data_IF_715010506102
#
_entry.id   IF_715010506102
#
_cell.length_a   1.000
_cell.length_b   1.000
_cell.length_c   1.000
_cell.angle_alpha   90.00
_cell.angle_beta   90.00
_cell.angle_gamma   90.00
#
_symmetry.space_group_name_H-M   'P 1'
#
loop_
_entity.id
_entity.type
_entity.pdbx_description
1 polymer ?
#
# COMPACT_ATOMS: atom_id res chain seq x y z
N UNK A 1 4.97 35.79 -36.86
CA UNK A 1 5.89 34.83 -37.43
C UNK A 1 5.89 35.17 -39.13
N UNK A 2 4.92 34.37 -39.58
CA UNK A 2 4.77 34.52 -40.70
C UNK A 2 4.54 36.45 -41.24
N UNK A 3 4.04 37.55 -40.78
CA UNK A 3 4.12 38.71 -41.04
C UNK A 3 5.88 38.98 -40.74
N UNK A 4 6.73 39.21 -40.08
CA UNK A 4 8.11 38.81 -39.69
C UNK A 4 8.72 38.12 -40.98
N UNK A 5 8.42 36.99 -41.06
CA UNK A 5 9.13 36.08 -42.69
C UNK A 5 8.80 36.94 -43.81
N UNK A 6 7.53 37.48 -44.26
CA UNK A 6 7.27 38.25 -45.68
C UNK A 6 7.80 39.54 -45.12
N UNK A 7 8.48 40.10 -44.16
CA UNK A 7 9.08 41.54 -44.01
C UNK A 7 10.44 41.20 -44.16
N UNK A 8 10.90 40.01 -43.99
CA UNK A 8 12.01 39.91 -44.88
C UNK A 8 12.46 39.24 -46.32
N UNK A 9 11.93 39.27 -46.86
CA UNK A 9 11.84 38.49 -48.22
C UNK A 9 11.37 37.05 -48.13
N UNK A 10 11.14 37.04 -47.19
CA UNK A 10 11.60 35.31 -46.89
C UNK A 10 12.78 34.69 -46.81
N UNK A 11 13.68 35.35 -46.41
CA UNK A 11 15.25 35.01 -45.47
C UNK A 11 14.72 34.99 -44.19
N UNK A 12 14.84 33.54 -43.44
CA UNK A 12 14.56 32.81 -42.83
C UNK A 12 15.66 33.05 -41.42
N UNK A 13 16.80 33.65 -41.74
CA UNK A 13 18.00 34.24 -41.12
C UNK A 13 17.07 35.53 -40.40
N UNK A 14 17.36 36.64 -41.41
CA UNK A 14 16.96 38.03 -41.25
C UNK A 14 15.47 37.70 -40.33
N UNK A 15 14.76 36.77 -40.90
CA UNK A 15 13.22 36.77 -39.62
C UNK A 15 13.67 36.45 -38.29
N UNK A 16 14.48 35.58 -38.38
CA UNK A 16 15.00 35.30 -36.87
C UNK A 16 15.22 36.71 -36.01
N UNK A 17 16.18 36.87 -36.40
CA UNK A 17 17.07 38.65 -36.02
C UNK A 17 15.81 39.66 -35.93
N UNK A 18 15.12 40.22 -37.02
CA UNK A 18 13.93 40.99 -36.90
C UNK A 18 12.92 40.58 -35.55
N UNK A 19 12.66 39.45 -35.68
CA UNK A 19 11.54 38.67 -34.36
C UNK A 19 12.28 39.25 -33.21
N UNK A 20 13.52 38.72 -32.89
CA UNK A 20 14.03 39.26 -31.59
C UNK A 20 14.48 40.84 -31.21
N UNK A 21 14.73 40.84 -32.45
CA UNK A 21 14.03 42.95 -32.05
C UNK A 21 12.76 43.77 -31.89
N UNK A 22 11.97 42.58 -32.35
CA UNK A 22 10.31 43.06 -32.31
C UNK A 22 9.76 42.74 -31.16
N UNK A 23 10.23 41.38 -30.52
CA UNK A 23 9.61 40.48 -29.22
C UNK A 23 10.75 40.01 -28.28
N UNK A 24 11.17 41.01 -28.08
CA UNK A 24 12.59 40.48 -27.04
C UNK A 24 11.97 39.81 -25.25
N UNK A 25 11.05 39.67 -25.33
CA UNK A 25 10.62 38.80 -24.27
C UNK A 25 10.25 37.46 -24.52
N UNK A 26 9.47 37.66 -26.05
CA UNK A 26 9.44 36.18 -26.10
C UNK A 26 10.09 35.22 -26.71
N UNK A 27 10.00 33.77 -26.88
CA UNK A 27 11.15 32.98 -27.02
C UNK A 27 11.49 32.80 -28.77
N UNK A 28 12.51 32.82 -29.02
CA UNK A 28 12.95 33.15 -30.26
C UNK A 28 13.05 32.01 -30.88
N UNK A 29 12.26 31.71 -32.33
CA UNK A 29 11.60 31.05 -32.75
C UNK A 29 13.04 30.07 -33.98
N UNK A 30 13.11 28.86 -34.01
CA UNK A 30 14.60 28.68 -34.98
C UNK A 30 13.79 29.16 -36.55
N UNK A 31 14.73 29.16 -37.07
CA UNK A 31 14.83 29.37 -38.78
C UNK A 31 14.01 28.23 -39.29
N UNK A 32 13.64 27.44 -39.18
CA UNK A 32 12.83 26.27 -39.79
C UNK A 32 11.07 26.37 -39.33
N UNK A 33 11.17 26.77 -38.05
CA UNK A 33 9.65 27.58 -38.22
C UNK A 33 9.51 28.41 -38.48
N UNK A 34 9.97 29.39 -39.10
CA UNK A 34 9.62 30.23 -40.34
C UNK A 34 9.04 29.66 -41.24
N UNK A 35 10.11 29.49 -42.17
CA UNK A 35 10.21 28.47 -43.16
C UNK A 35 8.86 27.64 -43.85
N UNK A 36 8.43 26.81 -42.43
CA UNK A 36 7.52 25.99 -41.78
C UNK A 36 6.24 26.17 -41.86
N UNK A 37 6.09 27.45 -41.42
CA UNK A 37 4.93 28.21 -41.38
C UNK A 37 4.26 29.30 -42.58
N UNK A 38 5.15 29.58 -43.06
CA UNK A 38 5.41 29.89 -44.47
C UNK A 38 4.70 28.95 -45.74
N UNK A 39 5.14 27.80 -44.94
CA UNK A 39 5.28 26.99 -46.53
C UNK A 39 3.54 25.74 -46.54
N UNK A 40 3.20 25.73 -45.08
CA UNK A 40 1.84 24.95 -44.79
C UNK A 40 1.33 26.32 -45.06
N UNK A 41 0.91 27.35 -44.84
CA UNK A 41 0.04 29.03 -44.86
C UNK A 41 -0.20 28.45 -46.84
N UNK A 42 1.03 28.68 -47.53
CA UNK A 42 0.86 28.38 -48.69
C UNK A 42 0.22 27.50 -49.77
N UNK A 43 0.68 26.04 -48.54
CA UNK A 43 -0.09 24.13 -49.21
C UNK A 43 -1.07 24.30 -49.33
N UNK A 44 -1.81 24.83 -47.63
CA UNK A 44 -2.97 24.22 -47.43
C UNK A 44 -4.26 25.79 -47.00
N UNK A 45 -3.76 26.91 -46.89
CA UNK A 45 -4.03 27.92 -47.14
C UNK A 45 -4.31 28.34 -45.33
N UNK A 46 -3.97 27.53 -44.57
CA UNK A 46 -4.25 27.60 -43.19
C UNK A 46 -2.76 27.86 -42.56
N UNK A 47 -3.01 28.32 -41.52
CA UNK A 47 -2.03 28.39 -40.55
C UNK A 47 -1.42 26.72 -39.54
N UNK A 48 -0.60 26.38 -39.22
CA UNK A 48 -0.29 25.14 -38.32
C UNK A 48 -0.57 25.57 -37.21
N UNK A 49 -2.42 24.39 -37.13
CA UNK A 49 -2.58 24.81 -35.35
C UNK A 49 -1.62 23.32 -34.59
N UNK A 50 -1.61 23.65 -33.54
CA UNK A 50 -0.80 22.64 -32.54
C UNK A 50 -2.28 21.35 -32.61
N UNK A 51 -2.83 21.34 -33.10
CA UNK A 51 -3.96 19.74 -33.30
C UNK A 51 -4.24 19.26 -34.35
N UNK A 52 -3.62 19.64 -35.32
CA UNK A 52 -3.68 19.29 -36.68
C UNK A 52 -2.13 18.04 -36.80
N UNK A 53 -1.13 18.78 -35.99
CA UNK A 53 -0.04 17.36 -35.97
C UNK A 53 -0.45 15.91 -35.47
N UNK A 54 -1.29 16.51 -34.42
CA UNK A 54 -1.71 14.82 -33.44
C UNK A 54 -2.43 14.03 -34.15
N UNK A 55 -3.72 14.53 -34.99
CA UNK A 55 -4.60 13.68 -35.47
C UNK A 55 -4.06 13.13 -36.99
N UNK A 56 -3.25 13.46 -37.27
CA UNK A 56 -2.22 12.98 -38.81
C UNK A 56 -1.91 11.95 -38.39
N UNK A 57 -1.23 11.43 -37.07
CA UNK A 57 -0.41 10.41 -36.20
C UNK A 57 -0.98 9.17 -36.12
N UNK A 58 -2.76 9.73 -35.79
CA UNK A 58 -3.36 8.27 -34.82
C UNK A 58 -4.23 7.77 -36.14
N UNK A 59 -4.22 8.24 -37.23
CA UNK A 59 -5.34 7.64 -38.71
C UNK A 59 -4.20 6.43 -39.26
N UNK A 60 -2.47 6.16 -38.63
CA UNK A 60 -1.90 5.55 -39.33
C UNK A 60 -1.92 4.27 -39.07
N UNK A 61 -2.65 3.78 -38.00
CA UNK A 61 -2.44 2.52 -37.03
C UNK A 61 -3.90 1.64 -36.59
N UNK A 62 -4.96 1.84 -36.91
CA UNK A 62 -5.91 0.73 -36.59
C UNK A 62 -5.31 -0.77 -36.35
N UNK A 63 -4.17 -1.10 -36.83
CA UNK A 63 -3.79 -2.61 -36.27
C UNK A 63 -2.49 -2.51 -35.53
N UNK A 64 -1.96 -1.35 -35.63
CA UNK A 64 -1.08 -0.92 -34.17
C UNK A 64 -2.06 -1.06 -32.99
N UNK A 65 -2.79 -0.34 -33.02
CA UNK A 65 -3.89 0.01 -31.96
C UNK A 65 -4.79 -1.50 -31.75
N UNK A 66 -5.10 -2.20 -32.02
CA UNK A 66 -5.71 -3.65 -32.54
C UNK A 66 -4.67 -4.41 -32.35
N UNK A 67 -3.15 -4.47 -32.16
CA UNK A 67 -2.29 -5.34 -31.58
C UNK A 67 -2.00 -5.06 -30.44
N UNK A 68 -1.91 -3.92 -29.95
CA UNK A 68 -1.68 -3.39 -28.34
C UNK A 68 -2.96 -4.21 -27.50
N UNK A 69 -4.05 -3.58 -28.09
CA UNK A 69 -5.32 -4.49 -27.35
C UNK A 69 -5.37 -5.74 -26.94
N UNK A 70 -5.04 -6.73 -28.29
CA UNK A 70 -4.87 -8.18 -27.96
C UNK A 70 -3.79 -8.44 -27.61
N UNK A 71 -2.68 -8.19 -27.10
CA UNK A 71 -1.36 -8.43 -26.20
C UNK A 71 -1.94 -7.81 -25.18
N UNK A 72 -2.45 -7.17 -24.51
CA UNK A 72 -2.84 -6.81 -23.30
C UNK A 72 -4.01 -7.77 -22.93
N UNK A 73 -5.13 -8.02 -23.80
CA UNK A 73 -6.01 -9.50 -23.63
C UNK A 73 -5.67 -10.76 -23.36
N UNK A 74 -4.52 -11.17 -24.04
CA UNK A 74 -3.90 -12.00 -24.16
C UNK A 74 -2.85 -12.17 -22.44
N UNK A 75 -2.32 -10.82 -22.11
CA UNK A 75 -1.63 -11.07 -21.06
C UNK A 75 -1.70 -9.51 -20.60
N UNK A 76 -3.11 -9.34 -19.18
CA UNK A 76 -2.94 -8.02 -18.79
C UNK A 76 -1.84 -7.48 -17.74
N UNK A 77 -0.94 -8.01 -17.96
CA UNK A 77 -0.02 -8.14 -16.64
C UNK A 77 1.76 -7.54 -17.43
N UNK A 78 1.07 -7.26 -19.22
CA UNK A 78 2.55 -6.98 -19.63
C UNK A 78 2.48 -5.29 -19.23
N UNK A 79 3.97 -4.96 -18.89
CA UNK A 79 4.14 -3.27 -18.91
C UNK A 79 4.30 -2.40 -20.49
N UNK A 80 3.81 -1.45 -20.41
CA UNK A 80 3.73 -0.53 -21.79
C UNK A 80 5.12 -0.66 -22.63
N UNK A 81 5.79 -0.64 -21.72
CA UNK A 81 7.27 -1.01 -22.29
C UNK A 81 7.64 -2.17 -23.07
N UNK A 82 7.31 -3.52 -22.55
CA UNK A 82 7.32 -4.69 -23.03
C UNK A 82 6.32 -4.87 -23.99
N UNK A 83 5.07 -3.94 -24.44
CA UNK A 83 4.04 -4.18 -25.79
C UNK A 83 5.26 -3.30 -27.02
N UNK A 84 5.47 -2.24 -26.31
CA UNK A 84 6.08 -1.71 -27.41
C UNK A 84 7.68 -2.20 -27.59
N UNK A 85 8.04 -2.59 -27.12
CA UNK A 85 9.14 -3.75 -27.66
C UNK A 85 8.89 -5.02 -28.63
N UNK A 86 7.83 -5.09 -28.13
CA UNK A 86 7.06 -6.42 -29.08
C UNK A 86 6.45 -6.29 -30.43
N UNK A 87 5.81 -5.13 -30.45
CA UNK A 87 5.50 -4.82 -31.35
C UNK A 87 6.32 -4.13 -32.58
N UNK A 88 7.55 -3.57 -32.17
CA UNK A 88 8.63 -2.83 -32.81
C UNK A 88 8.05 -1.41 -33.34
N UNK A 89 9.47 -0.45 -33.15
CA UNK A 89 9.02 0.87 -34.23
C UNK A 89 7.42 1.66 -33.02
N UNK A 90 7.16 1.62 -32.37
CA UNK A 90 6.51 2.24 -31.52
C UNK A 90 6.78 2.98 -29.87
N UNK A 91 6.74 3.74 -29.58
CA UNK A 91 6.83 4.67 -28.40
C UNK A 91 5.53 3.65 -27.21
N UNK A 92 6.93 3.72 -26.17
CA UNK A 92 5.52 3.16 -24.95
C UNK A 92 4.78 4.18 -24.35
N UNK A 93 4.39 5.67 -24.79
CA UNK A 93 3.90 6.75 -24.95
C UNK A 93 2.49 6.30 -25.50
N UNK A 94 3.08 5.85 -26.55
CA UNK A 94 1.75 5.76 -27.92
C UNK A 94 0.93 4.30 -26.89
N UNK A 95 1.66 3.29 -26.63
CA UNK A 95 0.84 2.68 -26.06
C UNK A 95 -0.16 3.11 -24.88
N UNK A 96 0.91 3.36 -24.17
CA UNK A 96 -0.18 3.96 -22.69
C UNK A 96 -1.72 5.29 -23.19
N UNK A 97 -1.45 5.89 -24.08
CA UNK A 97 -2.36 6.18 -24.84
C UNK A 97 -3.43 6.36 -25.73
N UNK A 98 -2.76 4.62 -26.35
CA UNK A 98 -3.94 3.84 -26.88
C UNK A 98 -4.81 3.47 -26.10
N UNK A 99 -4.17 3.01 -25.02
CA UNK A 99 -5.11 2.02 -23.74
C UNK A 99 -5.83 2.89 -22.70
N UNK A 100 -5.00 3.78 -22.45
CA UNK A 100 -6.20 5.01 -21.76
C UNK A 100 -7.31 5.90 -22.72
N UNK A 101 -7.25 5.67 -24.31
CA UNK A 101 -8.27 6.06 -25.07
C UNK A 101 -9.33 4.69 -25.29
N UNK A 102 -8.99 3.58 -24.78
CA UNK A 102 -9.99 2.14 -24.39
C UNK A 102 -10.49 2.09 -22.94
N UNK A 103 -9.98 2.58 -22.83
CA UNK A 103 -10.53 2.93 -21.08
C UNK A 103 -9.85 1.78 -20.38
N UNK A 104 -8.52 1.63 -20.47
CA UNK A 104 -7.59 0.71 -20.15
C UNK A 104 -6.42 1.96 -19.17
N UNK A 105 -6.54 0.97 -17.49
CA UNK A 105 -5.72 1.72 -16.57
C UNK A 105 -4.99 0.75 -16.13
N UNK A 106 -3.88 1.38 -15.61
CA UNK A 106 -2.97 0.24 -14.98
C UNK A 106 -3.28 0.09 -13.34
N UNK A 107 -4.19 -0.89 -12.85
CA UNK A 107 -4.53 -1.46 -11.56
C UNK A 107 -3.45 -2.20 -11.06
N UNK A 108 -2.97 -1.55 -9.95
CA UNK A 108 -1.68 -2.21 -8.74
C UNK A 108 -2.79 -3.38 -8.09
N UNK A 109 -2.02 -5.03 -8.41
CA UNK A 109 -2.43 -5.83 -7.56
C UNK A 109 -2.10 -5.67 -5.91
N UNK A 110 -3.39 -5.92 -5.40
CA UNK A 110 -3.57 -5.92 -3.88
C UNK A 110 -2.32 -7.10 -3.54
N UNK A 111 -0.99 -7.42 -2.88
CA UNK A 111 -0.31 -8.59 -2.15
C UNK A 111 -1.92 -8.80 -1.50
N UNK A 112 -2.30 -10.38 -1.43
CA UNK A 112 -3.14 -11.25 -0.21
C UNK A 112 -2.58 -12.19 0.27
N UNK A 113 -2.58 -12.30 1.30
CA UNK A 113 -2.18 -13.99 2.13
C UNK A 113 -3.24 -14.82 0.96
N UNK A 114 -3.00 -16.20 0.77
CA UNK A 114 -3.35 -17.52 -0.18
C UNK A 114 -4.12 -17.81 0.87
N UNK A 115 -5.72 -18.17 0.52
CA UNK A 115 -6.53 -18.97 1.31
C UNK A 115 -6.34 -20.13 0.65
N UNK A 116 -6.50 -21.28 1.95
CA UNK A 116 -6.78 -22.51 1.19
C UNK A 116 -8.47 -22.61 1.24
N UNK A 117 -9.03 -23.88 0.60
CA UNK A 117 -10.32 -24.10 0.43
C UNK A 117 -11.28 -24.04 1.26
N UNK A 118 -10.80 -24.57 2.70
CA UNK A 118 -11.39 -24.72 4.45
C UNK A 118 -11.72 -23.71 4.92
N UNK A 119 -10.96 -22.19 4.56
CA UNK A 119 -10.56 -21.07 5.43
C UNK A 119 -11.80 -20.47 5.07
N UNK A 120 -12.80 -20.38 3.55
CA UNK A 120 -13.69 -19.32 3.19
C UNK A 120 -14.38 -19.78 4.28
N UNK A 121 -15.17 -21.03 4.88
CA UNK A 121 -16.14 -20.75 5.90
C UNK A 121 -15.62 -20.49 6.98
N UNK A 122 -14.76 -20.53 7.62
CA UNK A 122 -13.91 -20.39 9.08
C UNK A 122 -14.18 -18.65 9.11
N UNK A 123 -13.93 -18.21 8.19
CA UNK A 123 -13.53 -16.14 7.90
C UNK A 123 -15.13 -16.29 7.83
N UNK A 124 -15.96 -16.64 7.10
CA UNK A 124 -17.60 -16.12 7.10
C UNK A 124 -18.37 -16.52 8.35
N UNK A 125 -18.26 -17.10 8.98
CA UNK A 125 -18.91 -17.82 10.76
C UNK A 125 -17.67 -16.61 11.43
N UNK A 126 -17.13 -16.73 11.33
CA UNK A 126 -16.59 -15.67 12.41
C UNK A 126 -16.99 -14.11 11.77
N UNK A 127 -17.31 -13.97 11.18
CA UNK A 127 -18.11 -12.72 10.62
C UNK A 127 -19.02 -12.47 10.77
N UNK A 128 -19.96 -13.50 10.56
CA UNK A 128 -21.14 -13.52 11.17
C UNK A 128 -21.44 -13.56 12.54
N UNK A 129 -20.43 -14.11 13.45
CA UNK A 129 -20.27 -13.90 15.01
C UNK A 129 -20.18 -12.70 15.11
N UNK A 130 -19.18 -11.73 14.70
CA UNK A 130 -18.98 -10.38 15.07
C UNK A 130 -20.46 -9.45 14.53
N UNK A 131 -20.43 -9.99 13.41
CA UNK A 131 -22.36 -8.88 13.07
C UNK A 131 -23.27 -9.35 14.51
N UNK A 132 -23.56 -10.29 14.29
CA UNK A 132 -24.07 -10.74 15.86
C UNK A 132 -24.22 -9.76 17.38
N UNK A 133 -23.17 -9.85 16.99
CA UNK A 133 -22.62 -9.26 18.29
C UNK A 133 -21.27 -8.08 18.52
N UNK A 134 -22.40 -6.85 18.16
CA UNK A 134 -21.63 -5.81 17.88
C UNK A 134 -21.63 -4.69 18.81
N UNK A 135 -21.78 -5.25 19.90
CA UNK A 135 -22.03 -4.83 21.54
C UNK A 135 -20.33 -5.43 21.71
N UNK A 136 -19.94 -6.44 21.27
CA UNK A 136 -18.53 -7.02 22.15
C UNK A 136 -17.81 -6.33 21.82
N UNK A 137 -17.44 -5.37 20.37
CA UNK A 137 -16.13 -4.94 19.99
C UNK A 137 -15.30 -4.13 21.07
N UNK A 138 -15.56 -3.33 21.55
CA UNK A 138 -15.32 -2.70 22.65
C UNK A 138 -14.71 -3.22 23.71
N UNK A 139 -15.05 -4.83 23.81
CA UNK A 139 -14.39 -5.38 25.06
C UNK A 139 -13.59 -7.07 24.22
N UNK A 140 -13.54 -6.98 23.52
CA UNK A 140 -12.77 -7.61 22.67
C UNK A 140 -11.20 -6.72 22.56
N UNK A 141 -10.29 -7.94 23.58
CA UNK A 141 -8.82 -7.22 23.57
C UNK A 141 -7.99 -8.00 22.59
N UNK A 142 -8.25 -7.32 21.00
CA UNK A 142 -7.81 -7.71 19.81
C UNK A 142 -5.56 -7.93 20.39
N UNK A 143 -5.13 -9.17 20.06
CA UNK A 143 -3.65 -9.41 20.33
C UNK A 143 -3.21 -9.94 18.94
N UNK A 144 -1.85 -9.12 18.96
CA UNK A 144 -1.15 -9.71 17.94
C UNK A 144 0.73 -9.14 18.08
N UNK A 145 1.36 -10.51 17.39
CA UNK A 145 2.97 -10.02 17.58
C UNK A 145 3.29 -9.52 15.99
N UNK A 146 3.95 -8.80 16.10
CA UNK A 146 5.42 -8.42 14.96
C UNK A 146 6.29 -8.02 15.17
N UNK A 147 6.97 -8.37 13.86
CA UNK A 147 9.30 -8.38 14.23
C UNK A 147 8.98 -7.10 13.44
N UNK A 148 10.32 -6.05 14.07
CA UNK A 148 10.88 -5.34 13.54
C UNK A 148 12.21 -5.55 13.36
N UNK A 149 12.69 -5.29 11.93
CA UNK A 149 13.65 -5.23 11.84
C UNK A 149 14.63 -3.73 11.29
N UNK A 150 15.74 -3.81 11.73
CA UNK A 150 17.05 -3.07 11.32
C UNK A 150 16.41 -2.30 9.53
N UNK A 151 16.39 -2.74 8.92
CA UNK A 151 16.35 -2.98 7.51
C UNK A 151 14.69 -1.93 6.60
N UNK A 152 14.03 -2.35 7.90
CA UNK A 152 12.17 -1.46 7.60
C UNK A 152 11.71 -2.27 7.12
N UNK A 153 10.60 -1.90 6.19
CA UNK A 153 9.83 -2.42 5.17
C UNK A 153 10.60 -2.13 3.92
N UNK A 154 11.59 -2.76 3.85
CA UNK A 154 12.19 -2.79 2.21
C UNK A 154 11.07 -2.72 1.13
N UNK A 155 10.78 -1.24 0.70
CA UNK A 155 9.70 -1.13 -0.58
C UNK A 155 10.74 -0.49 -1.92
N UNK A 156 11.39 -1.61 -2.31
CA UNK A 156 12.32 -1.05 -3.47
C UNK A 156 11.76 -0.25 -4.32
N UNK A 157 10.50 -0.29 -4.85
CA UNK A 157 9.82 -0.05 -5.99
C UNK A 157 9.62 1.66 -5.08
N UNK A 158 10.05 2.41 -4.53
CA UNK A 158 9.80 3.68 -3.97
C UNK A 158 11.25 4.23 -3.61
N UNK A 159 12.35 3.29 -4.11
CA UNK A 159 14.08 4.41 -3.59
C UNK A 159 13.91 4.71 -5.11
N UNK A 160 14.51 6.38 -5.09
CA UNK A 160 14.55 6.91 -6.46
C UNK A 160 15.34 7.77 -6.14
N UNK A 161 16.58 8.12 -7.00
CA UNK A 161 17.81 9.20 -6.66
C UNK A 161 17.40 9.40 -7.92
N UNK A 162 17.04 11.25 -7.49
CA UNK A 162 16.88 12.47 -8.64
C UNK A 162 18.49 12.95 -8.87
N UNK A 163 18.70 12.70 -10.31
CA UNK A 163 20.17 12.89 -10.49
C UNK A 163 20.14 13.72 -11.86
N UNK A 164 20.75 14.86 -12.01
CA UNK A 164 20.72 14.96 -13.39
C UNK A 164 21.85 14.54 -14.28
N UNK A 165 22.57 13.19 -14.15
CA UNK A 165 23.58 11.85 -14.61
C UNK A 165 22.87 10.91 -13.77
N UNK A 166 22.84 9.70 -14.50
CA UNK A 166 22.79 8.73 -13.49
C UNK A 166 24.06 8.29 -12.60
N UNK A 167 23.42 8.08 -11.22
CA UNK A 167 24.65 8.36 -10.12
C UNK A 167 24.89 7.08 -10.46
N UNK A 168 24.54 5.80 -10.76
CA UNK A 168 24.75 4.72 -10.83
C UNK A 168 24.78 3.94 -9.47
N UNK A 169 23.49 4.55 -8.39
CA UNK A 169 23.24 4.72 -7.28
C UNK A 169 22.80 3.14 -6.39
N UNK A 170 23.87 2.54 -5.89
CA UNK A 170 23.89 1.33 -5.14
C UNK A 170 23.48 1.45 -3.88
N UNK A 171 22.46 0.56 -3.55
CA UNK A 171 22.05 0.63 -1.63
C UNK A 171 23.15 -0.92 -1.42
N UNK A 172 23.76 -0.28 0.04
CA UNK A 172 24.66 -1.24 0.61
C UNK A 172 24.13 -1.89 1.58
N UNK A 173 23.17 -3.20 0.89
CA UNK A 173 22.45 -4.14 2.45
C UNK A 173 23.92 -4.17 3.45
N UNK A 174 23.96 -4.11 4.19
CA UNK A 174 25.20 -5.07 5.22
C UNK A 174 24.41 -6.15 6.31
N UNK A 175 25.33 -7.61 5.51
CA UNK A 175 24.55 -8.31 5.99
C UNK A 175 25.21 -9.05 7.82
N UNK A 176 26.03 -7.85 8.41
CA UNK A 176 26.52 -8.31 9.74
C UNK A 176 26.06 -7.88 10.81
N UNK A 177 25.07 -6.85 10.81
CA UNK A 177 24.16 -6.26 11.62
C UNK A 177 22.83 -6.47 11.29
N UNK A 178 22.39 -7.46 11.36
CA UNK A 178 20.95 -7.84 11.20
C UNK A 178 20.81 -8.00 13.00
N UNK A 179 19.58 -7.02 13.62
CA UNK A 179 18.87 -7.09 14.59
C UNK A 179 17.30 -7.28 14.28
N UNK A 180 16.49 -7.86 15.27
CA UNK A 180 15.55 -7.59 15.05
C UNK A 180 14.59 -7.61 16.94
N UNK A 181 13.31 -6.82 16.84
CA UNK A 181 12.71 -7.11 18.28
C UNK A 181 11.39 -7.23 17.50
N UNK A 182 11.23 -8.18 18.56
CA UNK A 182 9.82 -8.88 18.36
C UNK A 182 8.50 -8.13 19.84
N UNK A 183 8.29 -7.55 19.47
CA UNK A 183 6.77 -7.05 20.20
C UNK A 183 5.44 -7.64 20.13
N UNK A 184 4.70 -7.92 21.78
CA UNK A 184 3.32 -7.57 21.73
C UNK A 184 2.85 -6.42 21.83
N UNK A 185 1.67 -6.68 20.94
CA UNK A 185 0.53 -5.21 21.20
C UNK A 185 -1.21 -5.93 21.42
N UNK A 186 -1.69 -5.37 22.07
CA UNK A 186 -3.04 -5.66 22.33
C UNK A 186 -3.69 -4.35 22.19
N UNK A 187 -5.25 -4.39 21.48
CA UNK A 187 -6.05 -2.69 21.39
C UNK A 187 -7.21 -3.37 21.86
N UNK A 188 -8.07 -2.95 22.96
CA UNK A 188 -9.19 -2.82 23.42
C UNK A 188 -10.11 -1.43 23.30
N UNK A 189 -11.21 -1.38 22.80
CA UNK A 189 -12.03 -0.02 22.42
C UNK A 189 -11.45 1.22 21.97
N UNK A 190 -10.50 2.29 22.94
CA UNK A 190 -9.88 3.13 22.07
C UNK A 190 -8.56 3.12 22.70
N UNK A 191 -8.22 2.32 23.43
CA UNK A 191 -6.92 1.73 24.15
C UNK A 191 -5.87 1.04 23.30
N UNK A 192 -4.48 0.99 23.49
CA UNK A 192 -3.22 0.29 22.91
C UNK A 192 -2.81 -0.59 23.95
N UNK A 193 -2.59 -1.31 24.07
CA UNK A 193 -2.09 -1.94 25.50
C UNK A 193 -0.45 -2.58 24.71
N UNK A 194 0.62 -2.60 25.58
CA UNK A 194 2.04 -2.61 25.37
C UNK A 194 2.08 -1.46 24.68
N UNK A 195 3.51 -1.30 24.09
CA UNK A 195 4.21 -2.83 23.05
C UNK A 195 4.48 -3.72 24.69
N UNK A 196 4.78 -4.87 24.40
CA UNK A 196 6.02 -5.75 25.58
C UNK A 196 7.06 -6.37 24.29
N UNK A 197 7.94 -6.48 24.78
CA UNK A 197 9.34 -6.76 23.64
C UNK A 197 9.23 -8.11 24.52
N UNK A 198 9.31 -9.20 23.41
CA UNK A 198 9.64 -10.64 23.14
C UNK A 198 11.31 -11.01 23.24
N UNK A 199 11.78 -11.39 24.22
CA UNK A 199 12.87 -11.21 24.13
C UNK A 199 13.57 -12.52 23.19
N UNK A 200 12.85 -13.59 23.32
CA UNK A 200 13.31 -14.64 21.81
C UNK A 200 12.17 -15.08 21.21
N UNK A 201 12.45 -16.07 20.55
CA UNK A 201 11.50 -16.70 19.50
C UNK A 201 9.94 -17.36 20.72
N UNK A 202 9.02 -16.44 20.02
CA UNK A 202 7.53 -17.09 20.85
C UNK A 202 7.81 -18.96 20.67
N UNK A 203 7.37 -19.64 22.03
CA UNK A 203 7.19 -21.04 21.93
C UNK A 203 5.61 -20.99 23.04
N UNK A 204 5.10 -22.08 23.56
CA UNK A 204 4.08 -22.19 23.78
C UNK A 204 4.18 -22.23 25.09
N UNK A 205 5.62 -22.13 25.64
CA UNK A 205 5.73 -21.82 27.37
C UNK A 205 5.89 -20.54 27.53
N UNK A 206 6.82 -19.67 26.62
CA UNK A 206 7.09 -18.52 26.79
C UNK A 206 5.86 -17.74 26.80
N UNK A 207 4.74 -18.01 25.73
CA UNK A 207 3.56 -17.45 25.76
C UNK A 207 2.82 -17.70 26.95
N UNK A 208 2.55 -18.69 27.31
CA UNK A 208 1.75 -18.99 28.76
C UNK A 208 2.45 -18.28 30.29
N UNK A 209 3.83 -18.18 30.19
CA UNK A 209 4.47 -17.01 31.29
C UNK A 209 3.98 -15.76 30.98
N UNK A 210 4.06 -15.37 29.85
CA UNK A 210 3.60 -14.05 29.15
C UNK A 210 2.06 -13.72 29.94
N UNK A 211 1.10 -14.59 28.88
CA UNK A 211 0.23 -14.74 29.67
C UNK A 211 -0.20 -14.29 31.18
N UNK A 212 0.20 -15.03 32.43
CA UNK A 212 -0.14 -15.27 33.11
C UNK A 212 0.97 -14.30 34.41
N UNK A 213 1.95 -13.49 33.68
CA UNK A 213 2.71 -12.77 34.42
C UNK A 213 2.65 -11.67 34.06
N UNK A 214 2.68 -11.12 32.84
CA UNK A 214 2.62 -10.07 32.22
C UNK A 214 1.71 -9.68 31.49
N UNK A 215 0.56 -9.81 30.98
CA UNK A 215 -0.79 -9.41 30.72
C UNK A 215 -1.62 -8.72 31.79
N UNK A 216 -1.56 -9.41 33.14
CA UNK A 216 -2.41 -8.74 33.87
C UNK A 216 -2.06 -7.34 34.76
N UNK A 217 -0.32 -7.11 34.80
CA UNK A 217 0.20 -5.65 35.15
C UNK A 217 -0.29 -5.19 33.53
N UNK A 218 -0.22 -5.07 31.93
CA UNK A 218 -0.28 -4.70 31.19
C UNK A 218 -2.07 -4.00 30.86
N UNK A 219 -2.66 -4.49 31.69
CA UNK A 219 -3.96 -4.27 31.59
C UNK A 219 -4.82 -3.79 32.65
N UNK A 220 -3.70 -3.02 33.88
CA UNK A 220 -4.18 -2.67 34.84
C UNK A 220 -5.26 -0.95 35.03
N UNK A 221 -4.26 -0.47 33.66
CA UNK A 221 -5.23 0.57 33.33
C UNK A 221 -6.80 0.50 32.51
N UNK A 222 -7.14 -0.52 32.35
CA UNK A 222 -8.46 -1.16 31.94
C UNK A 222 -9.41 -1.37 32.62
N UNK A 223 -10.06 -0.29 32.91
CA UNK A 223 -11.34 -0.42 34.23
C UNK A 223 -12.00 -2.39 34.17
N UNK A 224 -11.87 -1.99 35.68
CA UNK A 224 -12.42 -3.37 36.10
C UNK A 224 -13.60 -3.66 34.95
N UNK A 225 -14.77 -3.40 35.01
CA UNK A 225 -16.11 -3.39 34.35
C UNK A 225 -15.66 -4.12 32.87
N UNK A 226 -14.92 -3.86 32.03
CA UNK A 226 -14.69 -4.17 30.76
C UNK A 226 -13.90 -5.13 30.89
N UNK A 227 -12.61 -5.71 31.60
CA UNK A 227 -11.72 -6.45 32.15
C UNK A 227 -12.64 -7.62 32.60
N UNK A 228 -13.75 -7.99 33.29
CA UNK A 228 -14.61 -8.91 33.45
C UNK A 228 -15.57 -9.45 32.25
N UNK A 229 -15.46 -8.73 31.33
CA UNK A 229 -16.63 -8.79 29.94
C UNK A 229 -15.39 -9.11 29.14
N UNK A 230 -14.69 -8.61 28.93
CA UNK A 230 -13.28 -8.79 28.02
C UNK A 230 -13.23 -9.91 27.28
N UNK A 231 -13.02 -10.11 26.20
CA UNK A 231 -12.79 -11.29 25.43
C UNK A 231 -11.46 -11.48 24.65
N UNK A 232 -10.66 -12.23 25.46
CA UNK A 232 -9.27 -12.58 24.43
C UNK A 232 -9.02 -13.00 23.18
N UNK A 233 -8.61 -11.98 22.15
CA UNK A 233 -8.48 -12.38 21.04
C UNK A 233 -7.04 -12.80 20.33
N UNK A 234 -6.62 -14.39 20.09
CA UNK A 234 -5.30 -14.13 19.43
C UNK A 234 -5.39 -14.83 17.74
N UNK A 235 -4.59 -14.90 17.26
CA UNK A 235 -4.30 -16.12 15.94
C UNK A 235 -4.08 -17.61 16.09
N UNK A 236 -4.41 -18.11 15.15
CA UNK A 236 -4.03 -19.16 15.06
C UNK A 236 -2.65 -20.33 15.19
N UNK A 237 -1.75 -19.15 15.74
CA UNK A 237 -0.09 -19.38 15.33
C UNK A 237 0.34 -20.66 16.02
N UNK A 238 1.44 -21.86 16.28
CA UNK A 238 1.60 -22.92 16.66
C UNK A 238 1.49 -22.53 17.88
N UNK A 239 2.58 -21.62 18.73
CA UNK A 239 2.64 -20.96 20.06
C UNK A 239 1.21 -21.24 21.23
N UNK A 240 0.18 -20.56 19.50
CA UNK A 240 -0.69 -20.04 21.00
C UNK A 240 -1.89 -21.08 21.00
N UNK A 241 -1.57 -22.39 20.02
CA UNK A 241 -2.69 -23.65 20.37
C UNK A 241 -1.92 -24.64 21.12
N UNK A 242 -1.14 -24.60 21.47
CA UNK A 242 -0.07 -25.09 23.18
C UNK A 242 -1.40 -25.61 24.67
N UNK A 243 -1.30 -26.96 24.45
CA UNK A 243 -1.95 -27.38 25.39
C UNK A 243 -1.77 -26.15 26.57
N UNK A 244 -0.88 -25.94 27.14
CA UNK A 244 -0.64 -24.52 28.14
C UNK A 244 -1.20 -23.43 27.70
N UNK A 245 -1.25 -22.99 27.02
CA UNK A 245 -2.45 -21.31 26.68
C UNK A 245 -3.52 -21.94 26.57
N UNK A 246 -3.66 -22.86 26.14
CA UNK A 246 -5.44 -23.23 25.80
C UNK A 246 -6.11 -23.56 27.73
N UNK A 247 -5.50 -24.04 28.06
CA UNK A 247 -5.73 -23.97 29.83
C UNK A 247 -5.65 -23.17 30.25
N UNK A 248 -4.63 -22.60 30.53
CA UNK A 248 -4.61 -21.18 31.04
C UNK A 248 -5.84 -19.65 30.43
N UNK A 249 -6.09 -19.87 28.72
CA UNK A 249 -7.21 -18.93 28.21
C UNK A 249 -8.88 -19.57 29.09
N UNK A 250 -9.05 -21.13 28.74
CA UNK A 250 -10.00 -21.75 29.64
C UNK A 250 -10.31 -21.02 31.37
N UNK A 251 -9.56 -21.00 31.78
CA UNK A 251 -9.25 -21.21 33.00
C UNK A 251 -9.60 -19.15 33.65
N UNK A 252 -8.98 -18.52 32.77
CA UNK A 252 -8.90 -16.95 32.64
C UNK A 252 -10.07 -16.01 32.17
N UNK A 253 -10.10 -17.02 31.44
CA UNK A 253 -11.38 -16.33 30.03
C UNK A 253 -12.67 -17.58 29.68
N UNK A 254 -13.52 -18.15 30.80
CA UNK A 254 -13.89 -19.06 30.54
C UNK A 254 -15.16 -18.55 29.50
N UNK A 255 -15.66 -19.21 28.14
CA UNK A 255 -16.05 -19.05 27.23
C UNK A 255 -15.91 -17.52 26.37
N UNK A 256 -14.98 -16.85 26.83
CA UNK A 256 -14.25 -15.54 26.12
C UNK A 256 -13.33 -15.49 25.77
N UNK A 257 -12.73 -16.39 25.11
CA UNK A 257 -11.47 -16.08 24.06
C UNK A 257 -11.66 -16.40 22.82
N UNK A 258 -11.44 -15.80 21.74
CA UNK A 258 -11.33 -16.14 20.17
C UNK A 258 -9.83 -17.17 20.02
N UNK A 259 -9.79 -17.56 19.44
CA UNK A 259 -8.51 -18.17 19.04
C UNK A 259 -8.90 -19.99 18.51
N UNK A 260 -7.48 -20.18 17.63
CA UNK A 260 -7.62 -21.87 17.64
C UNK A 260 -8.23 -22.54 18.52
N UNK A 261 -8.90 -23.35 17.97
CA UNK A 261 -9.44 -24.52 19.24
C UNK A 261 -10.31 -23.79 20.65
N UNK A 262 -10.42 -22.34 20.43
CA UNK A 262 -11.41 -21.61 21.21
C UNK A 262 -12.92 -21.75 21.27
N UNK A 263 -13.76 -21.55 22.10
CA UNK A 263 -15.12 -20.88 22.57
C UNK A 263 -15.62 -20.40 20.80
N UNK A 264 -14.80 -19.35 20.41
CA UNK A 264 -15.18 -18.97 19.56
C UNK A 264 -13.67 -19.23 18.64
N UNK A 265 -13.89 -19.88 16.93
CA UNK A 265 -13.00 -20.24 16.48
C UNK A 265 -12.46 -18.57 15.46
N UNK A 266 -11.05 -18.49 15.63
CA UNK A 266 -10.04 -17.63 14.90
C UNK A 266 -10.21 -18.19 13.49
N UNK A 267 -10.69 -17.52 12.57
CA UNK A 267 -10.35 -18.10 10.76
C UNK A 267 -8.89 -17.69 10.55
N UNK A 268 -8.16 -18.99 10.21
CA UNK A 268 -6.85 -18.80 9.82
C UNK A 268 -6.51 -17.92 8.44
N UNK A 269 -5.15 -17.43 8.50
CA UNK A 269 -4.66 -16.45 7.46
C UNK A 269 -5.53 -15.25 7.25
N UNK A 270 -5.84 -14.44 8.34
CA UNK A 270 -7.06 -13.58 7.71
C UNK A 270 -6.78 -12.35 8.79
N UNK A 271 -5.44 -11.82 7.99
CA UNK A 271 -4.71 -10.50 8.59
C UNK A 271 -5.52 -9.40 8.48
N UNK A 272 -6.29 -8.84 7.50
CA UNK A 272 -7.51 -8.45 7.02
C UNK A 272 -8.66 -8.40 7.96
N UNK A 273 -9.09 -9.11 9.09
CA UNK A 273 -9.84 -9.26 10.38
C UNK A 273 -9.59 -8.81 11.60
N UNK A 274 -8.03 -8.33 12.06
CA UNK A 274 -7.69 -7.96 12.75
C UNK A 274 -7.32 -6.65 13.07
N UNK A 275 -7.44 -6.03 13.65
CA UNK A 275 -7.23 -4.33 13.70
C UNK A 275 -5.62 -4.31 14.17
N UNK A 276 -4.70 -4.63 14.77
CA UNK A 276 -3.22 -4.82 14.62
C UNK A 276 -2.75 -4.77 13.13
N UNK A 277 -3.30 -5.56 12.44
CA UNK A 277 -2.52 -5.98 10.92
C UNK A 277 -2.97 -4.80 10.04
N UNK A 278 -4.29 -4.77 10.09
CA UNK A 278 -4.88 -3.79 8.99
C UNK A 278 -4.83 -2.58 9.17
N UNK A 279 -4.52 -1.73 10.59
CA UNK A 279 -4.17 -0.48 11.12
C UNK A 279 -2.86 -0.43 11.89
N UNK A 280 -2.82 -0.86 13.02
CA UNK A 280 -1.81 -0.52 14.33
C UNK A 280 -0.09 -1.06 13.32
N UNK A 281 -0.60 -1.80 13.05
CA UNK A 281 0.72 -2.54 13.02
C UNK A 281 1.42 -1.42 11.64
N UNK A 282 0.55 -1.41 10.62
CA UNK A 282 1.35 -0.31 9.24
C UNK A 282 1.85 0.91 10.31
N UNK A 283 1.19 1.84 10.85
CA UNK A 283 0.87 3.14 11.23
C UNK A 283 1.83 2.95 12.08
N UNK A 284 2.26 1.91 13.06
CA UNK A 284 3.36 2.05 14.38
C UNK A 284 4.91 1.92 13.40
N UNK A 285 4.77 0.81 11.93
CA UNK A 285 6.31 0.79 11.15
C UNK A 285 6.62 2.19 10.48
N UNK A 286 5.33 2.84 9.81
CA UNK A 286 5.98 4.28 9.11
C UNK A 286 6.25 4.99 10.12
N UNK A 287 5.63 5.25 11.34
CA UNK A 287 6.16 6.00 12.33
C UNK A 287 7.90 5.60 12.94
N UNK A 288 8.12 4.25 13.28
CA UNK A 288 9.38 3.74 13.42
C UNK A 288 10.29 3.88 12.33
N UNK A 289 10.21 3.82 10.89
CA UNK A 289 11.10 3.78 9.94
C UNK A 289 10.87 5.23 9.07
N UNK A 290 10.22 6.00 9.80
CA UNK A 290 10.28 7.68 9.03
C UNK A 290 12.10 7.98 8.77
N UNK A 291 12.76 7.62 9.70
CA UNK A 291 14.32 7.79 9.14
C UNK A 291 14.87 6.16 9.62
N UNK A 292 16.14 6.03 9.08
CA UNK A 292 16.80 4.86 8.78
C UNK A 292 17.15 4.35 10.45
N UNK A 293 17.29 3.24 11.17
CA UNK A 293 17.16 2.92 12.36
C UNK A 293 19.16 2.16 12.27
N UNK A 294 19.28 2.56 13.44
CA UNK A 294 21.12 2.65 13.59
C UNK A 294 21.43 1.77 14.45
N UNK A 295 20.29 1.40 15.43
CA UNK A 295 20.91 0.19 16.39
C UNK A 295 19.82 -0.10 17.28
N UNK A 296 19.86 -1.36 17.88
CA UNK A 296 18.84 -2.00 17.98
C UNK A 296 17.59 -1.18 19.40
N UNK A 297 18.90 -0.51 20.48
CA UNK A 297 18.30 0.00 21.06
C UNK A 297 17.54 1.46 20.87
N UNK A 298 18.05 2.19 19.60
CA UNK A 298 17.31 3.09 18.89
C UNK A 298 15.81 2.83 18.73
N UNK A 299 15.76 1.50 18.07
CA UNK A 299 14.83 0.81 17.41
C UNK A 299 13.71 0.52 18.48
N UNK A 300 14.05 0.13 19.57
CA UNK A 300 13.15 -0.04 20.87
C UNK A 300 12.78 1.24 21.13
N UNK A 301 13.80 2.01 21.03
CA UNK A 301 12.98 3.64 21.68
C UNK A 301 11.90 3.85 20.80
N UNK A 302 12.59 4.26 19.68
CA UNK A 302 10.94 4.37 18.76
C UNK A 302 9.89 3.71 18.46
N UNK A 303 9.55 2.41 18.61
CA UNK A 303 9.02 1.11 18.69
C UNK A 303 7.83 2.17 19.64
N UNK A 304 8.86 2.47 21.16
CA UNK A 304 7.56 2.67 22.48
C UNK A 304 7.23 4.31 22.13
N UNK A 305 7.92 5.27 21.69
CA UNK A 305 7.40 6.47 21.17
C UNK A 305 6.23 6.66 19.97
N UNK A 306 6.33 5.74 19.04
CA UNK A 306 5.60 5.31 18.00
C UNK A 306 3.87 4.79 18.53
N UNK A 307 4.08 3.82 19.70
CA UNK A 307 2.69 3.44 20.77
C UNK A 307 2.50 4.57 21.56
N UNK A 308 3.19 5.42 21.98
CA UNK A 308 2.51 6.57 22.79
C UNK A 308 2.26 7.56 21.57
N UNK A 309 2.69 7.87 20.70
CA UNK A 309 1.94 8.83 19.63
C UNK A 309 0.46 8.01 19.27
N UNK A 310 0.50 6.82 18.86
CA UNK A 310 -0.76 6.09 18.59
C UNK A 310 -2.00 6.50 19.67
N UNK A 311 -1.08 6.16 20.88
CA UNK A 311 -2.71 6.37 22.23
C UNK A 311 -2.83 7.83 22.10
N UNK A 312 -2.26 8.64 21.98
CA UNK A 312 -2.35 9.96 21.52
C UNK A 312 -3.35 10.15 20.93
N UNK A 313 -3.79 8.93 20.12
CA UNK A 313 -4.95 9.49 19.24
C UNK A 313 -6.19 8.11 19.16
N UNK A 314 -6.76 8.05 20.47
CA UNK A 314 -7.94 7.10 20.82
C UNK A 314 -8.66 6.86 19.90
N UNK A 315 -9.38 7.93 19.39
CA UNK A 315 -10.43 7.84 18.14
C UNK A 315 -10.11 7.17 16.91
N UNK A 316 -9.07 7.37 16.73
CA UNK A 316 -8.20 6.37 15.48
C UNK A 316 -8.26 4.95 15.79
N UNK A 317 -8.09 4.73 16.81
CA UNK A 317 -7.71 3.42 17.06
C UNK A 317 -9.77 2.95 17.54
N UNK A 318 -10.37 3.55 18.25
CA UNK A 318 -11.77 2.72 17.77
C UNK A 318 -12.15 3.16 16.92
N UNK A 319 -11.83 3.78 15.94
CA UNK A 319 -12.22 3.55 14.62
C UNK A 319 -11.87 2.45 13.40
N UNK A 320 -10.95 2.47 13.79
CA UNK A 320 -9.85 1.02 13.35
C UNK A 320 -11.16 -0.11 13.86
N UNK A 321 -11.19 -0.42 15.18
CA UNK A 321 -11.79 -1.59 15.49
C UNK A 321 -13.35 -1.48 14.92
N UNK A 322 -14.23 -0.15 14.87
CA UNK A 322 -15.29 -0.61 14.38
C UNK A 322 -15.14 -0.94 12.91
N UNK A 323 -14.12 -0.25 12.39
CA UNK A 323 -14.05 -1.01 10.42
C UNK A 323 -14.27 -2.38 10.70
N UNK A 324 -13.79 -3.48 11.27
CA UNK A 324 -14.16 -4.70 11.69
C UNK A 324 -15.50 -4.91 11.02
N UNK A 325 -16.59 -4.38 11.54
CA UNK A 325 -18.06 -4.60 10.77
C UNK A 325 -18.46 -4.34 8.95
N UNK A 326 -17.74 -3.36 8.88
CA UNK A 326 -17.65 -3.11 7.57
C UNK A 326 -16.70 -4.43 6.42
N UNK A 327 -15.22 -4.56 7.24
CA UNK A 327 -14.71 -5.69 7.23
C UNK A 327 -15.27 -7.25 7.01
N UNK A 328 -16.15 -7.56 8.12
CA UNK A 328 -16.85 -8.73 8.12
C UNK A 328 -18.13 -8.47 7.07
N UNK A 329 -18.82 -7.32 6.91
CA UNK A 329 -19.87 -7.44 5.81
C UNK A 329 -19.15 -7.76 4.45
N UNK A 330 -18.54 -7.21 3.73
CA UNK A 330 -17.82 -7.58 2.81
C UNK A 330 -16.88 -8.69 2.93
N UNK A 331 -15.98 -9.15 4.05
CA UNK A 331 -16.13 -11.05 3.60
C UNK A 331 -17.15 -11.64 3.10
N UNK A 332 -17.91 -11.36 4.15
CA UNK A 332 -19.62 -12.31 3.91
C UNK A 332 -19.49 -12.24 2.31
N UNK A 333 -20.06 -10.79 2.02
CA UNK A 333 -19.93 -10.37 0.60
C UNK A 333 -19.47 -11.31 -0.37
N UNK A 334 -17.98 -11.20 -0.42
CA UNK A 334 -17.14 -12.07 -0.95
C UNK A 334 -17.27 -14.10 -1.08
N UNK A 335 -18.20 -14.34 0.29
CA UNK A 335 -18.03 -15.59 0.69
C UNK A 335 -16.77 -16.37 0.92
N UNK A 336 -16.22 -15.39 2.23
CA UNK A 336 -15.01 -15.46 2.72
C UNK A 336 -13.72 -15.43 2.13
N UNK A 337 -14.05 -14.98 0.68
CA UNK A 337 -12.52 -14.45 0.03
C UNK A 337 -12.17 -12.99 0.50
N UNK A 338 -10.78 -12.76 -0.35
CA UNK A 338 -10.43 -11.41 0.25
C UNK A 338 -11.34 -10.44 -0.85
N UNK A 339 -11.58 -9.39 0.45
CA UNK A 339 -12.22 -7.86 0.03
C UNK A 339 -11.83 -7.31 0.48
N UNK A 340 -9.98 -6.58 0.72
CA UNK A 340 -9.25 -5.18 0.57
C UNK A 340 -9.35 -4.26 -0.10
N UNK A 341 -9.95 -5.22 -1.77
CA UNK A 341 -9.63 -3.96 -2.72
C UNK A 341 -11.31 -3.54 -3.10
N UNK A 342 -11.77 -3.40 -1.77
CA UNK A 342 -13.10 -3.35 -1.75
C UNK A 342 -13.82 -2.13 -0.46
N UNK A 343 -12.66 -1.76 0.27
CA UNK A 343 -12.58 -1.20 1.10
C UNK A 343 -11.91 0.60 0.46
#
# INVERSE_FOLDING_TARGET
>A
MHFVYGFCDGNARAAVDEYRRRFPDRRIPSRSVFTRIHQTLRDSGCFPSLSVSSERQVVGNISTRENILGMVDRSPRLSSRRIASRIGGVSHTLVLRSLHEEGYYPYHDQPVQHLEPGDHAKRMNFCRWIQAHPELLGVILFTDEASFTRDGINNSRNVHTWSQNNPHATTVTTFQSRFSVNVWCGVIGDKLIGPFVLENNLSGDTYEVFLRTELPGLLEDIPLMVRMQMFFQHDGAPPHYSRLVREYLNASFPNRWIGRGGPIEWPPRSPDLTPLDYYIWGHMKTLVYETKVDSREELRHRIFAAADHIRSHPDSIASAIQSLLIRAENCIGTGGGHFEQLL
#
